data_IF_087240688763
#
_entry.id   IF_087240688763
#
_cell.length_a   1.000
_cell.length_b   1.000
_cell.length_c   1.000
_cell.angle_alpha   90.00
_cell.angle_beta   90.00
_cell.angle_gamma   90.00
#
_symmetry.space_group_name_H-M   'P 1'
#
loop_
_entity.id
_entity.type
_entity.pdbx_description
1 polymer ?
#
# COMPACT_ATOMS: atom_id res chain seq x y z
N UNK A 1 7.86 19.53 25.05
CA UNK A 1 8.25 20.35 26.41
C UNK A 1 9.14 19.23 27.90
N UNK A 2 9.86 19.18 27.07
CA UNK A 2 11.10 18.16 28.54
C UNK A 2 11.97 19.36 29.15
N UNK A 3 11.49 20.05 30.00
CA UNK A 3 13.28 21.15 30.42
C UNK A 3 13.60 20.22 30.88
N UNK A 4 15.14 20.31 30.41
CA UNK A 4 16.30 19.69 31.88
C UNK A 4 16.82 20.35 32.53
N UNK A 5 16.21 20.40 34.30
CA UNK A 5 16.47 21.36 35.18
C UNK A 5 18.51 20.57 35.26
N UNK A 6 19.04 21.43 34.82
CA UNK A 6 20.78 21.63 35.32
C UNK A 6 20.97 21.94 36.37
N UNK A 7 20.76 20.96 37.67
CA UNK A 7 20.73 21.30 39.08
C UNK A 7 22.67 21.54 39.15
N UNK A 8 23.19 23.09 39.74
CA UNK A 8 24.12 23.67 39.83
C UNK A 8 24.28 23.86 41.33
N UNK A 9 25.04 23.31 41.80
CA UNK A 9 25.08 23.47 43.33
C UNK A 9 26.67 22.92 43.99
N UNK A 10 27.43 23.52 43.84
CA UNK A 10 29.01 23.27 44.40
C UNK A 10 29.85 24.41 44.13
N UNK A 11 29.98 25.42 45.05
CA UNK A 11 31.44 26.36 44.79
C UNK A 11 32.53 25.97 45.16
N UNK A 12 32.89 25.57 44.02
CA UNK A 12 34.38 25.26 44.15
C UNK A 12 35.01 26.38 42.75
N UNK A 13 36.08 26.99 43.44
CA UNK A 13 36.74 27.70 42.44
C UNK A 13 37.36 26.99 41.25
N UNK A 14 37.09 26.72 40.44
CA UNK A 14 37.62 26.51 39.39
C UNK A 14 38.61 27.02 38.33
N UNK A 15 39.73 26.80 37.99
CA UNK A 15 40.65 27.88 37.83
C UNK A 15 40.13 28.27 36.34
N UNK A 16 40.52 29.33 35.96
CA UNK A 16 40.19 30.50 34.77
C UNK A 16 39.67 29.84 33.53
N UNK A 17 40.43 28.69 33.60
CA UNK A 17 40.38 27.80 31.99
C UNK A 17 39.21 26.80 32.14
N UNK A 18 38.97 26.10 33.18
CA UNK A 18 37.52 25.61 33.74
C UNK A 18 36.67 26.18 33.88
N UNK A 19 36.44 27.62 33.94
CA UNK A 19 34.99 28.58 33.51
C UNK A 19 34.96 28.62 32.06
N UNK A 20 36.02 29.00 31.51
CA UNK A 20 35.62 29.93 29.78
C UNK A 20 35.66 28.44 29.43
N UNK A 21 36.02 27.48 29.53
CA UNK A 21 35.24 25.74 28.96
C UNK A 21 33.95 25.45 28.93
N UNK A 22 33.55 25.89 30.53
CA UNK A 22 32.06 25.33 30.69
C UNK A 22 31.36 26.48 30.32
N UNK A 23 31.70 27.77 30.62
CA UNK A 23 30.63 28.93 29.54
C UNK A 23 30.30 28.55 28.57
N UNK A 24 31.69 28.10 27.64
CA UNK A 24 31.65 28.04 26.05
C UNK A 24 30.63 26.71 25.54
N UNK A 25 30.98 25.69 26.81
CA UNK A 25 30.19 24.55 26.56
C UNK A 25 28.49 24.92 26.28
N UNK A 26 28.17 25.88 27.52
CA UNK A 26 26.81 26.41 27.74
C UNK A 26 26.17 26.99 26.52
N UNK A 27 26.90 28.08 25.80
CA UNK A 27 26.79 28.54 24.60
C UNK A 27 26.88 27.44 23.93
N UNK A 28 27.42 26.66 23.44
CA UNK A 28 27.40 25.99 22.63
C UNK A 28 25.89 25.41 22.22
N UNK A 29 25.15 24.75 23.64
CA UNK A 29 23.92 23.98 24.13
C UNK A 29 23.00 24.81 23.67
N UNK A 30 23.03 26.44 23.84
CA UNK A 30 22.30 26.91 23.82
C UNK A 30 21.91 27.71 22.36
N UNK A 31 22.77 27.56 22.13
CA UNK A 31 23.04 27.84 19.91
C UNK A 31 22.48 26.63 19.89
N UNK A 32 22.86 25.65 19.67
CA UNK A 32 21.98 24.24 19.24
C UNK A 32 20.64 24.27 19.51
N UNK A 33 20.22 24.49 20.23
CA UNK A 33 18.31 24.48 21.00
C UNK A 33 18.39 25.56 20.43
N UNK A 34 18.86 26.88 20.30
CA UNK A 34 18.31 27.89 19.20
C UNK A 34 18.14 27.34 17.93
N UNK A 35 18.69 26.82 17.22
CA UNK A 35 18.91 26.06 15.97
C UNK A 35 17.64 25.32 15.37
N UNK A 36 17.42 24.43 16.62
CA UNK A 36 16.38 23.59 16.43
C UNK A 36 15.12 24.04 16.25
N UNK A 37 15.12 24.91 17.01
CA UNK A 37 13.84 25.82 17.71
C UNK A 37 13.39 26.24 16.32
N UNK A 38 14.52 27.00 15.28
CA UNK A 38 14.32 27.54 14.29
C UNK A 38 13.78 26.63 12.77
N UNK A 39 14.43 25.39 13.33
CA UNK A 39 14.35 24.41 12.12
C UNK A 39 15.78 24.44 11.51
N UNK A 40 16.90 25.13 12.08
CA UNK A 40 17.97 25.24 11.15
C UNK A 40 18.83 24.08 11.97
N UNK A 41 18.43 22.67 11.58
CA UNK A 41 19.33 21.41 12.30
C UNK A 41 20.59 20.75 11.19
N UNK A 42 21.13 21.91 10.25
CA UNK A 42 22.51 22.23 9.82
C UNK A 42 23.47 23.02 10.80
N UNK A 43 23.00 23.69 11.48
CA UNK A 43 23.50 24.26 12.83
C UNK A 43 23.53 23.92 13.83
N UNK A 44 22.21 23.10 14.47
CA UNK A 44 22.39 22.28 15.39
C UNK A 44 23.04 21.19 15.27
N UNK A 45 23.68 20.57 13.97
CA UNK A 45 24.67 19.06 14.15
C UNK A 45 25.68 20.12 14.43
N UNK A 46 26.38 21.00 13.90
CA UNK A 46 27.57 21.29 14.34
C UNK A 46 27.97 21.38 15.41
N UNK A 47 27.06 22.39 16.41
CA UNK A 47 27.10 22.53 17.66
C UNK A 47 26.55 21.12 18.97
N UNK A 48 26.33 20.48 18.45
CA UNK A 48 25.98 19.09 18.87
C UNK A 48 27.18 18.34 19.09
N UNK A 49 27.70 18.45 17.69
CA UNK A 49 29.11 17.89 17.62
C UNK A 49 29.91 17.93 18.11
N UNK A 50 30.40 19.63 18.32
CA UNK A 50 31.08 20.41 19.53
C UNK A 50 31.21 19.60 20.29
N UNK A 51 29.76 19.95 21.09
CA UNK A 51 29.96 19.16 22.58
C UNK A 51 29.95 17.89 22.80
N UNK A 52 29.93 17.12 21.65
CA UNK A 52 29.76 15.31 21.73
C UNK A 52 31.07 15.44 21.99
N UNK A 53 32.13 15.77 21.04
CA UNK A 53 33.60 15.61 21.06
C UNK A 53 34.08 16.00 22.58
N UNK A 54 33.91 16.62 23.33
CA UNK A 54 33.93 17.02 24.55
C UNK A 54 33.32 16.08 25.82
N UNK A 55 32.01 16.03 25.39
CA UNK A 55 31.51 15.10 26.61
C UNK A 55 31.15 13.51 25.78
N UNK A 56 31.89 12.71 25.17
CA UNK A 56 31.82 11.43 24.65
C UNK A 56 30.61 10.50 25.10
N UNK A 57 31.27 10.49 26.75
CA UNK A 57 29.74 9.84 27.55
C UNK A 57 28.65 10.04 28.06
N UNK A 58 28.07 11.30 27.26
CA UNK A 58 26.82 11.78 27.96
C UNK A 58 25.56 11.01 26.63
N UNK A 59 25.02 10.20 27.34
CA UNK A 59 23.81 9.68 26.52
C UNK A 59 23.09 10.59 25.91
N UNK A 60 22.23 11.29 26.69
CA UNK A 60 21.57 12.32 26.20
C UNK A 60 21.83 13.44 25.12
N UNK A 61 23.56 13.48 25.40
CA UNK A 61 23.83 14.96 24.02
C UNK A 61 23.75 13.88 22.94
N UNK A 62 24.39 12.35 22.85
CA UNK A 62 24.87 11.80 21.88
C UNK A 62 23.25 11.28 21.18
N UNK A 63 21.85 11.25 21.99
CA UNK A 63 20.55 11.29 21.64
C UNK A 63 20.35 12.59 20.72
N UNK A 64 20.44 13.94 21.85
CA UNK A 64 20.33 15.21 20.47
C UNK A 64 20.68 15.18 19.30
N UNK A 65 22.41 14.82 19.11
CA UNK A 65 22.74 14.31 18.00
C UNK A 65 21.95 14.25 16.68
N UNK A 66 21.88 13.00 17.66
CA UNK A 66 20.71 11.69 16.70
C UNK A 66 19.80 12.43 16.00
N UNK A 67 19.62 13.16 17.17
CA UNK A 67 17.71 13.51 16.50
C UNK A 67 18.22 14.75 15.55
N UNK A 68 18.99 15.46 15.63
CA UNK A 68 19.73 16.36 14.36
C UNK A 68 20.06 16.28 13.60
N UNK A 69 20.72 14.95 13.22
CA UNK A 69 21.02 14.46 12.31
C UNK A 69 19.71 13.65 11.46
N UNK A 70 19.02 13.45 11.85
CA UNK A 70 18.19 12.93 12.02
C UNK A 70 16.91 13.85 11.02
N UNK A 71 16.61 15.10 11.08
CA UNK A 71 16.20 16.27 10.76
C UNK A 71 16.44 16.73 9.81
N UNK A 72 18.21 16.60 9.86
CA UNK A 72 19.05 17.04 8.87
C UNK A 72 19.35 15.99 7.31
N UNK A 73 18.14 14.94 7.61
CA UNK A 73 18.54 13.95 6.22
C UNK A 73 19.62 13.09 6.54
N UNK A 74 20.37 13.04 7.68
CA UNK A 74 21.62 12.40 7.57
C UNK A 74 21.41 10.90 8.48
N UNK A 75 20.17 9.92 7.61
CA UNK A 75 19.94 9.34 8.76
C UNK A 75 20.56 8.20 9.62
N UNK A 76 21.78 7.58 8.05
CA UNK A 76 22.57 6.68 8.03
C UNK A 76 23.69 7.01 9.56
N UNK A 77 24.12 8.44 9.44
CA UNK A 77 24.74 8.89 10.64
C UNK A 77 24.05 9.37 11.96
N UNK A 78 22.79 9.64 11.77
CA UNK A 78 21.83 9.59 12.82
C UNK A 78 21.84 8.12 13.48
N UNK A 79 21.66 6.98 13.05
CA UNK A 79 21.40 5.49 13.29
C UNK A 79 22.95 5.28 13.99
N UNK A 80 24.07 6.19 13.74
CA UNK A 80 25.60 5.18 14.61
C UNK A 80 25.81 5.90 15.65
N UNK A 81 25.20 7.39 15.97
CA UNK A 81 25.11 7.90 16.87
C UNK A 81 24.41 7.64 18.11
N UNK A 82 23.06 7.78 17.67
CA UNK A 82 22.02 6.69 18.59
C UNK A 82 22.43 5.50 19.07
N UNK A 83 23.27 4.71 18.21
CA UNK A 83 23.88 3.17 18.76
C UNK A 83 24.79 3.48 19.86
N UNK A 84 25.52 4.97 19.45
CA UNK A 84 26.23 5.07 20.57
C UNK A 84 26.00 5.87 22.17
N UNK A 85 24.35 6.14 22.23
CA UNK A 85 23.32 6.74 23.01
C UNK A 85 22.94 5.58 23.75
N UNK A 86 23.05 4.73 23.00
CA UNK A 86 21.87 3.20 23.63
C UNK A 86 23.06 2.68 23.71
N UNK A 87 24.42 2.55 23.79
CA UNK A 87 25.23 1.70 24.65
C UNK A 87 25.59 3.08 25.60
N UNK A 88 25.56 3.93 26.33
CA UNK A 88 25.54 4.53 27.59
C UNK A 88 24.48 4.42 28.35
N UNK A 89 23.18 4.57 27.76
CA UNK A 89 22.27 4.01 28.21
C UNK A 89 20.73 3.32 27.22
N UNK A 90 20.40 2.28 27.19
CA UNK A 90 19.50 1.34 26.82
C UNK A 90 17.67 1.68 27.22
N UNK A 91 17.80 2.69 27.85
CA UNK A 91 16.45 3.04 28.08
C UNK A 91 16.25 4.53 27.76
N UNK A 92 16.87 4.68 26.88
CA UNK A 92 16.69 6.44 26.11
C UNK A 92 15.44 5.85 24.93
N UNK A 93 14.36 6.60 25.32
CA UNK A 93 12.80 6.41 24.14
C UNK A 93 13.55 7.46 22.79
N UNK A 94 14.11 8.17 22.18
CA UNK A 94 14.11 8.96 21.21
C UNK A 94 15.68 7.97 20.63
N UNK A 95 16.56 7.21 20.83
CA UNK A 95 16.79 6.81 20.67
C UNK A 95 16.51 5.75 19.37
N UNK A 96 16.02 4.71 20.07
CA UNK A 96 15.11 4.05 19.53
C UNK A 96 14.02 4.47 18.72
N UNK A 97 13.32 5.19 19.16
CA UNK A 97 12.44 5.72 18.21
C UNK A 97 12.86 6.60 16.93
N UNK A 98 13.61 7.17 16.63
CA UNK A 98 14.09 8.12 15.62
C UNK A 98 14.90 7.20 15.11
N UNK A 99 15.62 6.13 15.34
CA UNK A 99 16.69 4.78 14.87
C UNK A 99 15.15 4.33 13.64
N UNK A 100 14.39 3.90 14.55
CA UNK A 100 13.05 3.30 13.50
C UNK A 100 12.87 4.48 12.78
N UNK A 101 12.63 5.19 12.89
CA UNK A 101 12.22 6.31 11.74
C UNK A 101 13.26 6.41 10.45
N UNK A 102 14.66 6.54 11.26
CA UNK A 102 15.53 6.81 10.02
C UNK A 102 16.06 5.34 9.44
N UNK A 103 15.33 4.50 10.21
CA UNK A 103 15.78 2.91 9.67
C UNK A 103 14.12 2.92 7.94
N UNK A 104 12.91 3.85 8.43
CA UNK A 104 11.89 3.41 7.61
C UNK A 104 12.01 4.31 6.39
N UNK A 105 13.12 5.96 6.54
CA UNK A 105 13.03 6.26 5.47
C UNK A 105 14.29 6.25 3.99
N UNK A 106 15.29 4.84 4.91
CA UNK A 106 16.06 4.51 4.58
C UNK A 106 15.29 3.01 3.79
N UNK A 107 13.98 3.07 3.47
CA UNK A 107 13.04 1.88 3.18
C UNK A 107 13.35 0.45 3.53
N UNK A 108 14.19 0.26 4.81
CA UNK A 108 14.73 -0.67 5.68
C UNK A 108 13.29 -1.27 6.72
N UNK A 109 12.36 -1.42 6.64
CA UNK A 109 11.29 -2.06 8.00
C UNK A 109 11.61 -2.64 8.41
N UNK A 110 12.54 -4.01 7.76
CA UNK A 110 12.61 -4.80 8.81
C UNK A 110 13.83 -4.79 9.78
N UNK A 111 14.66 -3.57 9.75
CA UNK A 111 15.62 -3.11 10.76
C UNK A 111 14.52 -1.62 11.87
N UNK A 112 13.49 -1.42 11.10
CA UNK A 112 13.29 -0.15 11.62
C UNK A 112 11.79 -0.66 12.63
N UNK A 113 11.08 -1.63 12.65
CA UNK A 113 10.25 -2.64 13.61
C UNK A 113 10.94 -3.04 14.88
N UNK A 114 11.87 -3.54 14.95
CA UNK A 114 12.33 -3.74 16.42
C UNK A 114 12.72 -2.50 17.03
N UNK A 115 13.21 -1.47 16.55
CA UNK A 115 13.77 -0.34 16.97
C UNK A 115 12.07 0.41 17.61
N UNK A 116 11.00 0.32 16.69
CA UNK A 116 9.72 0.92 17.00
C UNK A 116 9.40 -0.14 18.17
N UNK A 117 9.08 -1.18 18.28
CA UNK A 117 8.70 -2.29 19.49
C UNK A 117 9.53 -1.99 20.48
N UNK A 118 10.48 -1.87 20.55
CA UNK A 118 11.50 -1.48 21.80
C UNK A 118 10.69 0.19 22.42
N UNK A 119 10.90 0.89 21.20
CA UNK A 119 9.52 2.35 22.18
C UNK A 119 8.93 2.38 22.25
N UNK A 120 7.70 1.75 21.40
CA UNK A 120 6.38 1.45 22.54
C UNK A 120 6.30 0.73 23.63
N UNK A 121 7.29 -0.33 24.29
CA UNK A 121 7.93 -1.09 25.24
C UNK A 121 8.04 -0.18 25.88
N UNK A 122 8.83 0.91 25.42
CA UNK A 122 9.38 1.82 26.69
C UNK A 122 8.07 3.23 27.13
N UNK A 123 7.44 3.27 26.14
CA UNK A 123 6.22 4.46 26.38
C UNK A 123 4.95 3.31 25.68
N UNK A 124 4.50 3.26 26.17
CA UNK A 124 3.47 2.21 25.46
C UNK A 124 1.93 3.55 25.16
N UNK A 125 1.97 4.51 25.49
CA UNK A 125 1.28 5.53 25.22
C UNK A 125 1.86 6.34 24.13
N UNK A 126 2.87 6.25 23.50
CA UNK A 126 3.57 7.06 22.54
C UNK A 126 2.90 7.24 21.24
N UNK A 127 1.84 8.03 21.22
CA UNK A 127 1.19 8.37 19.88
C UNK A 127 2.15 8.16 18.61
N UNK A 128 3.32 8.89 19.07
CA UNK A 128 4.30 8.88 18.03
C UNK A 128 5.29 7.38 17.47
N UNK A 129 5.76 7.06 18.20
CA UNK A 129 6.13 5.29 18.73
C UNK A 129 5.22 4.58 18.24
N UNK A 130 4.40 4.67 18.38
CA UNK A 130 2.79 3.28 17.88
C UNK A 130 2.23 3.78 15.96
N UNK A 131 2.52 4.66 15.64
CA UNK A 131 1.93 5.57 14.47
C UNK A 131 2.88 4.88 13.38
N UNK A 132 4.34 5.52 14.32
CA UNK A 132 5.55 4.76 13.09
C UNK A 132 5.56 3.19 12.82
N UNK A 133 5.36 2.27 14.08
CA UNK A 133 5.06 1.04 13.78
C UNK A 133 4.26 0.11 13.53
N UNK A 134 2.97 1.02 13.37
CA UNK A 134 2.16 0.99 12.13
C UNK A 134 2.24 0.80 10.75
N UNK A 135 3.02 1.62 10.67
CA UNK A 135 3.65 2.21 9.32
C UNK A 135 4.90 1.10 8.72
N UNK A 136 5.48 0.73 9.36
CA UNK A 136 6.30 0.04 9.17
C UNK A 136 6.08 -1.64 9.53
N UNK A 137 5.04 -1.69 10.25
CA UNK A 137 4.47 -2.80 9.89
C UNK A 137 3.24 -3.33 8.86
N UNK A 138 3.20 -2.05 7.98
CA UNK A 138 2.50 -1.94 6.92
C UNK A 138 3.16 -2.17 5.65
N UNK A 139 4.67 -1.86 5.58
CA UNK A 139 5.71 -1.74 4.86
C UNK A 139 6.27 -3.07 4.35
N UNK A 140 6.14 -3.79 5.71
CA UNK A 140 6.18 -5.77 5.42
C UNK A 140 4.96 -6.17 5.53
N UNK A 141 3.82 -5.76 5.50
CA UNK A 141 2.85 -6.31 4.98
C UNK A 141 2.32 -7.22 5.93
N UNK A 142 2.07 -6.65 7.39
CA UNK A 142 1.90 -7.16 8.43
C UNK A 142 0.51 -6.28 9.32
N UNK A 143 -0.34 -6.42 8.40
CA UNK A 143 -1.30 -5.46 8.70
C UNK A 143 -2.13 -5.61 9.44
N UNK A 144 -2.38 -6.93 10.06
CA UNK A 144 -3.58 -7.12 11.74
C UNK A 144 -2.51 -6.65 12.91
N UNK A 145 -1.35 -6.48 12.42
CA UNK A 145 -0.12 -5.99 13.39
C UNK A 145 -0.28 -4.47 13.60
N UNK A 146 -0.28 -4.05 12.06
CA UNK A 146 -0.62 -2.22 11.82
C UNK A 146 -1.59 -1.74 12.05
N UNK A 147 -2.93 -2.88 12.10
CA UNK A 147 -4.27 -2.09 12.51
C UNK A 147 -4.57 -2.20 14.24
N UNK A 148 -3.88 -3.03 14.98
CA UNK A 148 -3.40 -3.01 16.50
C UNK A 148 -2.66 -1.90 16.62
N UNK A 149 -1.73 -1.44 16.29
CA UNK A 149 -0.94 -0.10 16.28
C UNK A 149 -2.03 0.98 16.25
N UNK A 150 -2.76 1.20 15.06
CA UNK A 150 -3.61 2.35 14.80
C UNK A 150 -4.78 2.27 15.44
N UNK A 151 -5.45 1.19 16.07
CA UNK A 151 -6.85 1.28 16.69
C UNK A 151 -6.17 1.82 18.53
N UNK A 152 -4.46 1.50 18.81
CA UNK A 152 -4.77 2.23 19.86
C UNK A 152 -3.66 3.83 19.50
N UNK A 153 -3.62 3.99 18.39
CA UNK A 153 -3.40 5.39 18.17
C UNK A 153 -5.22 6.14 18.44
N UNK A 154 -6.22 5.41 17.73
CA UNK A 154 -7.02 6.11 17.77
C UNK A 154 -7.40 6.68 18.77
N UNK A 155 -7.80 5.17 20.27
CA UNK A 155 -7.81 5.41 21.24
C UNK A 155 -7.22 6.29 22.47
N UNK A 156 -6.05 6.73 21.91
CA UNK A 156 -5.17 7.66 22.65
C UNK A 156 -5.27 8.89 22.09
N UNK A 157 -5.61 9.26 21.26
CA UNK A 157 -5.71 10.46 20.01
C UNK A 157 -7.11 10.06 19.62
N UNK A 158 -7.91 10.48 19.86
CA UNK A 158 -9.40 10.30 18.97
C UNK A 158 -9.47 11.02 17.87
N UNK A 159 -8.90 12.07 18.11
CA UNK A 159 -9.01 13.22 16.84
C UNK A 159 -7.88 13.39 15.80
N UNK A 160 -7.15 12.43 15.95
CA UNK A 160 -5.79 11.88 14.73
C UNK A 160 -6.61 11.26 13.65
N UNK A 161 -6.87 12.26 12.70
CA UNK A 161 -7.57 11.82 11.30
C UNK A 161 -6.64 10.72 10.31
N UNK A 162 -5.52 10.74 10.64
CA UNK A 162 -4.52 10.48 10.08
C UNK A 162 -4.62 8.56 10.40
N UNK A 163 -4.72 8.41 11.75
CA UNK A 163 -4.58 7.09 12.49
C UNK A 163 -5.89 6.56 11.80
N UNK A 164 -6.64 7.14 12.02
CA UNK A 164 -8.03 6.23 11.52
C UNK A 164 -8.12 5.95 10.44
N UNK A 165 -7.84 6.97 8.97
CA UNK A 165 -7.55 6.79 8.07
C UNK A 165 -6.87 5.56 7.60
N UNK A 166 -5.47 5.19 8.36
CA UNK A 166 -4.56 4.27 8.41
C UNK A 166 -4.70 2.86 9.07
N UNK A 167 -5.76 2.66 9.90
CA UNK A 167 -6.47 1.90 10.50
C UNK A 167 -7.76 1.81 9.67
N UNK A 168 -8.19 2.16 8.62
CA UNK A 168 -8.89 1.82 7.65
C UNK A 168 -8.61 1.26 6.36
N UNK A 169 -7.24 1.69 6.03
CA UNK A 169 -6.56 1.20 5.06
C UNK A 169 -6.03 -0.23 5.53
N UNK A 170 -5.52 -0.79 6.84
CA UNK A 170 -5.34 -1.44 7.27
C UNK A 170 -6.30 -2.85 7.09
N UNK A 171 -7.28 -2.20 7.67
CA UNK A 171 -9.01 -3.24 7.87
C UNK A 171 -8.88 -3.05 6.10
N UNK A 172 -8.74 -2.72 5.21
CA UNK A 172 -9.06 -2.89 3.60
C UNK A 172 -8.14 -4.14 3.35
N UNK A 173 -6.96 -3.67 3.40
CA UNK A 173 -6.01 -4.66 3.45
C UNK A 173 -6.39 -6.08 3.49
N UNK A 174 -7.00 -5.88 5.42
CA UNK A 174 -7.11 -7.45 5.45
C UNK A 174 -8.29 -8.12 4.93
N UNK A 175 -9.35 -7.36 4.34
CA UNK A 175 -10.30 -7.60 4.13
C UNK A 175 -9.95 -8.49 2.44
N UNK A 176 -9.45 -7.65 1.35
CA UNK A 176 -8.84 -8.13 -0.10
C UNK A 176 -7.92 -9.34 0.49
N UNK A 177 -6.97 -9.63 1.41
CA UNK A 177 -6.42 -10.75 1.73
C UNK A 177 -7.30 -11.79 2.15
N UNK A 178 -8.06 -11.87 2.39
CA UNK A 178 -9.11 -12.68 2.79
C UNK A 178 -9.91 -13.25 2.08
N UNK A 179 -10.41 -12.21 1.25
CA UNK A 179 -11.06 -12.49 -0.12
C UNK A 179 -10.31 -13.08 -1.05
N UNK A 180 -9.12 -12.34 -1.08
CA UNK A 180 -7.86 -13.08 -2.23
C UNK A 180 -7.90 -14.98 -1.93
N UNK A 181 -7.59 -15.37 -0.63
CA UNK A 181 -7.75 -16.40 0.03
C UNK A 181 -8.83 -17.25 0.08
N UNK A 182 -9.66 -17.08 -0.06
CA UNK A 182 -10.86 -17.83 -0.02
C UNK A 182 -11.30 -17.84 -1.24
N UNK A 183 -10.72 -16.96 -2.72
CA UNK A 183 -11.01 -17.18 -3.80
C UNK A 183 -10.07 -18.04 -3.92
N UNK A 184 -8.96 -18.46 -3.57
CA UNK A 184 -7.88 -19.63 -3.79
C UNK A 184 -8.57 -20.35 -3.03
N UNK A 185 -9.05 -21.29 -2.48
CA UNK A 185 -9.23 -22.03 -1.72
C UNK A 185 -10.53 -22.53 -2.24
N UNK A 186 -11.43 -21.90 -2.34
CA UNK A 186 -12.66 -22.40 -3.02
C UNK A 186 -13.30 -21.33 -4.30
N UNK A 187 -12.72 -21.31 -5.03
CA UNK A 187 -13.12 -20.52 -6.56
C UNK A 187 -13.96 -20.71 -7.21
N UNK A 188 -14.79 -22.24 -7.03
CA UNK A 188 -16.44 -22.28 -7.04
C UNK A 188 -17.39 -22.34 -6.22
N UNK A 189 -16.63 -22.18 -4.70
CA UNK A 189 -17.74 -21.92 -3.66
C UNK A 189 -18.58 -21.13 -3.97
N UNK A 190 -19.82 -21.48 -2.58
CA UNK A 190 -20.73 -20.93 -2.55
C UNK A 190 -20.41 -19.38 -1.98
N UNK A 191 -19.67 -19.44 -0.89
CA UNK A 191 -19.24 -17.97 -0.73
C UNK A 191 -18.33 -16.99 -1.66
N UNK A 192 -17.89 -17.71 -2.73
CA UNK A 192 -17.09 -17.30 -3.31
C UNK A 192 -17.86 -16.55 -4.66
N UNK A 193 -19.16 -17.60 -5.31
CA UNK A 193 -20.36 -16.54 -6.15
C UNK A 193 -20.78 -15.39 -5.04
N UNK A 194 -21.39 -15.63 -3.86
CA UNK A 194 -21.69 -14.58 -2.72
C UNK A 194 -21.21 -13.34 -2.93
N UNK A 195 -19.76 -13.80 -2.79
CA UNK A 195 -18.82 -12.10 -2.85
C UNK A 195 -19.19 -11.69 -4.78
N UNK A 196 -18.69 -12.20 -5.12
CA UNK A 196 -19.42 -11.73 -6.99
C UNK A 196 -20.53 -11.03 -6.90
N UNK A 197 -21.85 -11.36 -6.45
CA UNK A 197 -22.91 -11.03 -6.43
C UNK A 197 -22.94 -9.85 -5.81
N UNK A 198 -22.28 -9.68 -4.28
CA UNK A 198 -22.48 -8.46 -3.70
C UNK A 198 -21.74 -7.22 -3.92
N UNK A 199 -20.59 -7.62 -4.81
CA UNK A 199 -19.58 -6.48 -5.88
C UNK A 199 -20.51 -6.02 -7.28
N UNK A 200 -21.28 -6.80 -7.22
CA UNK A 200 -22.03 -6.54 -8.57
C UNK A 200 -22.86 -5.96 -7.92
N UNK A 201 -24.38 -6.01 -6.76
CA UNK A 201 -24.99 -5.60 -6.35
C UNK A 201 -24.66 -3.94 -6.06
N UNK A 202 -23.53 -3.86 -5.43
CA UNK A 202 -22.69 -2.76 -5.09
C UNK A 202 -22.54 -1.52 -6.65
N UNK A 203 -22.43 -2.67 -7.77
CA UNK A 203 -22.20 -1.65 -9.09
C UNK A 203 -23.10 -1.04 -9.36
N UNK A 204 -24.67 -1.99 -9.31
CA UNK A 204 -25.60 -1.61 -9.07
C UNK A 204 -26.45 -2.65 -10.80
N UNK A 205 -25.19 -3.37 -11.15
CA UNK A 205 -25.72 -4.56 -11.75
C UNK A 205 -26.66 -5.94 -11.39
N UNK A 206 -28.03 -5.27 -10.92
CA UNK A 206 -28.50 -6.23 -9.85
C UNK A 206 -28.81 -7.43 -10.95
N UNK A 207 -29.02 -7.58 -12.39
CA UNK A 207 -29.10 -8.84 -13.25
C UNK A 207 -28.07 -9.77 -13.09
N UNK A 208 -26.51 -9.29 -12.97
CA UNK A 208 -25.51 -10.16 -12.79
C UNK A 208 -25.41 -10.60 -11.52
N UNK A 209 -25.47 -9.77 -10.51
CA UNK A 209 -26.01 -9.55 -8.87
C UNK A 209 -26.84 -11.00 -8.45
N UNK A 210 -27.78 -11.53 -9.74
CA UNK A 210 -29.28 -11.76 -9.04
C UNK A 210 -28.35 -13.71 -9.47
N UNK A 211 -27.93 -13.29 -10.78
CA UNK A 211 -27.36 -14.95 -11.37
C UNK A 211 -26.14 -15.41 -10.37
N UNK A 212 -25.20 -14.80 -9.69
CA UNK A 212 -23.94 -15.01 -8.68
C UNK A 212 -25.04 -15.19 -7.70
N UNK A 213 -25.81 -14.82 -7.21
CA UNK A 213 -26.55 -15.25 -5.83
C UNK A 213 -27.18 -16.74 -6.07
N UNK A 214 -27.98 -16.85 -7.29
CA UNK A 214 -28.24 -18.29 -7.62
C UNK A 214 -27.32 -18.94 -7.48
N UNK A 215 -26.22 -19.15 -8.04
CA UNK A 215 -25.07 -19.65 -8.03
C UNK A 215 -24.37 -20.44 -7.08
N UNK A 216 -24.41 -18.96 -5.78
CA UNK A 216 -24.34 -18.92 -4.55
C UNK A 216 -25.36 -20.19 -3.58
N UNK A 217 -26.22 -19.55 -3.84
CA UNK A 217 -27.58 -20.50 -3.39
C UNK A 217 -27.76 -21.58 -3.45
N UNK A 218 -27.32 -22.09 -4.52
CA UNK A 218 -27.71 -23.84 -5.98
C UNK A 218 -26.25 -24.19 -4.51
N UNK A 219 -25.33 -23.77 -4.63
CA UNK A 219 -24.11 -24.58 -3.53
C UNK A 219 -24.27 -24.58 -2.59
N UNK A 220 -24.93 -23.14 -1.93
CA UNK A 220 -24.93 -23.29 0.04
C UNK A 220 -26.27 -22.50 0.17
N UNK A 221 -27.28 -23.60 -0.16
CA UNK A 221 -28.85 -23.63 0.08
C UNK A 221 -28.86 -23.32 1.80
N UNK A 222 -28.13 -24.07 2.66
CA UNK A 222 -28.14 -23.91 3.78
C UNK A 222 -27.93 -22.15 4.77
N UNK A 223 -27.28 -21.16 4.02
CA UNK A 223 -27.10 -20.26 4.07
C UNK A 223 -28.51 -18.92 3.75
N UNK A 224 -29.45 -18.70 5.06
CA UNK A 224 -30.60 -18.08 4.76
C UNK A 224 -30.11 -17.16 3.85
N UNK A 225 -29.00 -16.15 4.29
CA UNK A 225 -28.97 -14.82 3.43
C UNK A 225 -28.49 -14.80 2.27
N UNK A 226 -28.03 -15.70 1.63
CA UNK A 226 -28.36 -16.30 0.09
C UNK A 226 -29.60 -16.35 -0.35
N UNK A 227 -30.42 -17.35 0.35
CA UNK A 227 -32.04 -16.90 -0.02
C UNK A 227 -32.74 -15.74 -0.30
N UNK A 228 -32.32 -14.93 1.11
CA UNK A 228 -33.18 -13.64 0.92
C UNK A 228 -32.62 -12.80 -0.06
N UNK A 229 -31.19 -13.08 -0.27
CA UNK A 229 -30.80 -12.11 -1.63
C UNK A 229 -31.04 -12.28 -3.10
N UNK A 230 -31.49 -13.37 -3.17
CA UNK A 230 -32.11 -14.37 -4.43
C UNK A 230 -33.25 -13.92 -4.64
N UNK A 231 -33.88 -13.90 -3.55
CA UNK A 231 -35.84 -13.40 -3.55
C UNK A 231 -36.07 -11.94 -3.48
N UNK A 232 -35.17 -11.31 -2.74
CA UNK A 232 -35.15 -9.53 -2.99
C UNK A 232 -34.73 -9.19 -4.30
N UNK A 233 -34.30 -10.01 -5.70
CA UNK A 233 -33.59 -9.64 -6.78
C UNK A 233 -35.06 -9.74 -7.25
N UNK A 234 -35.71 -10.89 -7.39
CA UNK A 234 -36.94 -11.26 -7.63
C UNK A 234 -36.56 -12.78 -8.29
N UNK A 235 -35.63 -13.61 -8.31
CA UNK A 235 -35.06 -14.93 -8.33
C UNK A 235 -35.95 -16.02 -7.49
N UNK A 236 -35.80 -17.30 -7.83
CA UNK A 236 -36.21 -18.10 -7.26
C UNK A 236 -34.75 -19.08 -6.21
N UNK A 237 -35.44 -19.41 -4.72
CA UNK A 237 -34.01 -19.44 -3.81
C UNK A 237 -34.48 -21.21 -3.79
N UNK A 238 -33.24 -21.63 -4.10
CA UNK A 238 -33.29 -23.26 -3.98
C UNK A 238 -33.22 -23.88 -2.36
N UNK A 239 -34.26 -24.40 -1.91
CA UNK A 239 -34.78 -25.25 -0.15
C UNK A 239 -33.85 -26.08 -0.12
N UNK A 240 -33.61 -27.04 -1.22
CA UNK A 240 -32.91 -28.01 -0.65
C UNK A 240 -32.08 -28.77 0.45
N UNK A 241 -32.43 -29.58 1.19
CA UNK A 241 -30.83 -30.02 2.49
C UNK A 241 -29.27 -30.10 1.67
N UNK A 242 -28.51 -30.02 2.15
CA UNK A 242 -27.23 -29.74 1.96
C UNK A 242 -26.44 -31.13 2.56
N UNK A 243 -26.40 -31.52 1.46
CA UNK A 243 -24.99 -32.98 2.35
C UNK A 243 -23.83 -32.11 2.64
N UNK A 244 -23.61 -32.73 3.64
CA UNK A 244 -22.48 -32.30 5.09
C UNK A 244 -21.37 -32.23 4.66
N UNK A 245 -21.03 -32.84 3.27
CA UNK A 245 -19.98 -32.51 1.83
C UNK A 245 -19.76 -31.55 1.52
N UNK A 246 -20.99 -30.88 1.02
CA UNK A 246 -20.56 -29.66 0.58
C UNK A 246 -20.56 -28.34 1.33
N UNK A 247 -20.40 -28.54 3.06
CA UNK A 247 -19.94 -27.33 3.53
C UNK A 247 -18.40 -26.98 3.82
N UNK A 248 -17.29 -26.02 3.32
CA UNK A 248 -16.44 -26.41 3.97
C UNK A 248 -16.07 -24.97 5.12
N UNK A 249 -15.74 -25.33 5.94
CA UNK A 249 -15.48 -24.53 7.09
C UNK A 249 -14.33 -23.22 7.26
N UNK A 250 -13.72 -23.67 5.82
CA UNK A 250 -12.73 -22.56 5.77
C UNK A 250 -13.15 -21.54 4.96
N UNK A 251 -13.86 -21.71 4.17
CA UNK A 251 -14.65 -21.35 3.17
C UNK A 251 -15.88 -19.91 3.85
N UNK A 252 -16.39 -20.69 4.71
CA UNK A 252 -17.36 -19.31 5.88
C UNK A 252 -16.40 -18.85 6.65
N UNK A 253 -15.08 -19.38 7.10
CA UNK A 253 -14.23 -18.43 8.58
C UNK A 253 -13.37 -16.95 7.29
N UNK A 254 -13.03 -17.17 6.26
CA UNK A 254 -12.44 -16.76 5.41
C UNK A 254 -13.46 -15.17 4.69
N UNK A 255 -14.74 -15.98 4.52
CA UNK A 255 -15.17 -14.93 3.75
C UNK A 255 -16.21 -14.29 5.32
N UNK A 256 -16.25 -14.98 6.46
CA UNK A 256 -16.39 -13.97 7.81
C UNK A 256 -15.56 -13.17 8.12
N UNK A 257 -13.98 -13.15 8.10
CA UNK A 257 -13.05 -12.49 8.38
C UNK A 257 -13.20 -11.24 7.27
N UNK A 258 -13.38 -11.65 6.09
CA UNK A 258 -13.74 -10.67 4.78
C UNK A 258 -14.87 -9.44 5.16
N UNK A 259 -16.02 -9.62 6.02
CA UNK A 259 -16.77 -8.65 6.03
C UNK A 259 -16.40 -8.34 7.28
N UNK A 260 -15.87 -8.85 8.15
CA UNK A 260 -15.61 -7.74 9.60
C UNK A 260 -14.57 -7.17 8.93
N UNK A 261 -13.47 -7.36 8.49
CA UNK A 261 -12.20 -6.28 7.94
C UNK A 261 -12.87 -5.38 7.28
N UNK A 262 -13.96 -5.27 6.35
CA UNK A 262 -14.88 -4.58 5.45
C UNK A 262 -15.47 -3.20 6.73
N UNK A 263 -16.27 -4.35 7.44
CA UNK A 263 -17.25 -3.41 8.36
C UNK A 263 -15.94 -2.45 9.22
N UNK A 264 -15.04 -3.10 9.63
CA UNK A 264 -13.83 -2.47 10.68
C UNK A 264 -13.42 -0.85 9.56
N UNK A 265 -12.91 -1.24 8.30
CA UNK A 265 -12.18 -0.42 7.40
C UNK A 265 -13.42 0.33 6.99
N UNK A 266 -14.81 0.76 6.54
CA UNK A 266 -16.06 1.25 6.77
C UNK A 266 -16.05 2.26 7.74
N UNK A 267 -16.33 1.25 8.68
CA UNK A 267 -16.34 2.20 9.88
C UNK A 267 -15.26 3.88 10.43
N UNK A 268 -13.89 3.18 10.22
CA UNK A 268 -12.97 4.14 10.48
C UNK A 268 -12.75 5.02 9.61
N UNK A 269 -13.49 4.58 8.25
CA UNK A 269 -13.78 5.68 6.85
C UNK A 269 -14.41 6.83 7.17
N UNK A 270 -16.03 6.58 7.56
CA UNK A 270 -16.94 6.96 8.20
C UNK A 270 -16.79 8.09 9.23
N UNK A 271 -16.22 7.19 10.01
CA UNK A 271 -15.30 8.54 11.22
C UNK A 271 -14.65 9.74 10.47
N UNK A 272 -13.33 9.44 9.65
CA UNK A 272 -12.93 10.62 8.87
C UNK A 272 -13.99 11.52 8.08
N UNK A 273 -14.82 11.25 7.52
CA UNK A 273 -15.76 11.55 6.91
C UNK A 273 -16.73 12.61 7.70
N UNK A 274 -16.95 12.09 8.53
CA UNK A 274 -18.32 12.89 9.69
C UNK A 274 -17.57 13.76 11.00
N UNK A 275 -15.85 13.15 11.25
CA UNK A 275 -15.67 14.18 12.29
C UNK A 275 -14.88 15.48 11.76
N UNK A 276 -14.36 15.17 10.27
CA UNK A 276 -13.30 16.16 9.46
C UNK A 276 -13.96 16.28 7.87
N UNK A 277 -14.75 16.59 7.42
CA UNK A 277 -15.31 16.23 6.30
C UNK A 277 -14.84 16.76 5.27
N UNK A 278 -14.08 18.36 5.42
CA UNK A 278 -13.15 19.22 4.35
C UNK A 278 -11.77 19.16 4.43
N UNK A 279 -11.26 17.88 5.76
CA UNK A 279 -9.85 17.28 5.46
C UNK A 279 -9.28 16.72 4.41
N UNK A 280 -7.79 17.01 4.04
CA UNK A 280 -7.39 16.12 3.29
C UNK A 280 -7.89 14.86 3.14
N UNK A 281 -7.73 14.31 4.14
CA UNK A 281 -8.41 12.74 4.15
C UNK A 281 -9.78 12.37 3.69
N UNK A 282 -10.41 13.30 4.17
CA UNK A 282 -11.80 12.72 3.79
C UNK A 282 -11.89 13.38 2.58
N UNK A 283 -11.23 14.16 1.73
CA UNK A 283 -11.46 13.99 -0.03
C UNK A 283 -10.06 13.26 -0.66
N UNK A 284 -9.46 12.52 0.26
CA UNK A 284 -8.63 10.79 0.01
C UNK A 284 -9.63 10.02 -0.15
N UNK A 285 -10.31 9.85 0.71
CA UNK A 285 -11.29 8.67 0.77
C UNK A 285 -12.67 8.81 -0.25
N UNK A 286 -12.64 9.97 -0.63
CA UNK A 286 -13.90 10.25 -1.56
C UNK A 286 -13.53 9.96 -3.37
N UNK A 287 -11.65 10.80 -3.48
CA UNK A 287 -11.38 10.23 -4.69
C UNK A 287 -10.87 8.61 -5.08
N UNK A 288 -10.35 7.96 -3.85
CA UNK A 288 -10.61 6.43 -3.68
C UNK A 288 -11.78 5.80 -4.45
N UNK A 289 -12.74 6.39 -3.93
CA UNK A 289 -13.88 5.61 -3.85
C UNK A 289 -14.70 5.87 -5.69
N UNK A 290 -13.98 7.16 -6.29
CA UNK A 290 -14.26 7.75 -7.45
C UNK A 290 -13.48 7.00 -7.70
N UNK A 291 -12.24 6.52 -7.93
CA UNK A 291 -11.07 5.77 -8.84
C UNK A 291 -11.88 4.13 -9.00
N UNK A 292 -12.57 3.77 -7.91
CA UNK A 292 -13.06 2.34 -7.54
C UNK A 292 -14.58 2.59 -8.65
N UNK A 293 -15.08 3.64 -8.73
CA UNK A 293 -16.17 4.01 -9.67
C UNK A 293 -15.45 4.39 -10.98
N UNK A 294 -14.68 3.93 -11.28
CA UNK A 294 -13.74 4.29 -12.49
C UNK A 294 -14.00 6.21 -13.08
N UNK A 295 -14.73 7.11 -12.33
CA UNK A 295 -14.64 8.31 -12.32
C UNK A 295 -13.58 9.00 -12.25
N UNK A 296 -12.73 8.60 -13.54
CA UNK A 296 -11.50 9.25 -13.10
C UNK A 296 -11.67 10.79 -13.15
N UNK A 297 -11.91 11.67 -13.72
CA UNK A 297 -12.09 12.96 -13.86
C UNK A 297 -12.38 13.51 -12.42
N UNK A 298 -13.13 13.04 -11.92
CA UNK A 298 -13.59 13.43 -10.25
C UNK A 298 -12.86 13.06 -9.50
N UNK A 299 -12.05 11.71 -9.68
CA UNK A 299 -10.94 11.19 -8.74
C UNK A 299 -9.56 12.44 -8.91
N UNK A 300 -9.56 12.43 -9.87
CA UNK A 300 -8.54 14.02 -10.18
C UNK A 300 -8.67 14.97 -9.36
N UNK A 301 -9.73 15.46 -9.35
CA UNK A 301 -10.82 16.50 -9.06
C UNK A 301 -10.46 16.61 -7.30
N UNK A 302 -11.09 15.91 -6.69
CA UNK A 302 -10.56 15.33 -5.89
C UNK A 302 -9.30 15.13 -5.02
N UNK A 303 -8.24 14.86 -5.66
CA UNK A 303 -7.03 14.25 -5.24
C UNK A 303 -6.08 15.44 -5.31
N UNK A 304 -6.71 16.33 -6.04
CA UNK A 304 -6.22 17.72 -6.28
C UNK A 304 -6.18 18.73 -5.27
N UNK A 305 -7.60 18.45 -4.97
CA UNK A 305 -8.06 18.93 -3.31
C UNK A 305 -7.24 18.54 -2.48
N UNK A 306 -6.45 17.50 -2.47
CA UNK A 306 -5.77 16.93 -1.79
C UNK A 306 -4.47 17.85 -1.15
N UNK A 307 -3.53 17.49 -2.68
CA UNK A 307 -2.64 18.43 -2.45
C UNK A 307 -2.91 19.88 -2.73
N UNK A 308 -3.79 21.07 -2.43
CA UNK A 308 -4.16 22.05 -2.10
C UNK A 308 -4.15 22.00 -0.30
N UNK A 309 -4.46 21.41 -0.12
CA UNK A 309 -4.78 20.94 1.82
C UNK A 309 -3.32 20.41 2.01
N UNK A 310 -2.96 19.80 1.18
CA UNK A 310 -1.32 19.13 2.16
C UNK A 310 -0.14 18.85 0.65
N UNK A 311 0.90 19.50 0.27
CA UNK A 311 1.33 19.10 -1.04
C UNK A 311 2.21 18.48 -1.05
N UNK A 312 2.96 17.95 0.04
CA UNK A 312 3.99 17.52 0.24
C UNK A 312 3.25 15.64 0.87
N UNK A 313 2.18 15.24 0.47
CA UNK A 313 1.87 14.17 0.81
C UNK A 313 1.70 13.18 0.19
N UNK A 314 2.74 12.10 0.10
CA UNK A 314 3.26 11.03 -0.48
C UNK A 314 2.44 10.04 -0.93
N UNK A 315 2.27 9.83 -2.40
CA UNK A 315 1.27 8.89 -2.95
C UNK A 315 0.23 9.60 -4.62
N UNK A 316 0.31 10.56 -3.94
CA UNK A 316 -1.28 11.47 -4.23
C UNK A 316 -1.09 11.73 -5.61
N UNK A 317 0.19 12.19 -6.09
CA UNK A 317 0.77 12.57 -7.55
C UNK A 317 0.72 10.94 -8.37
N UNK A 318 1.08 9.87 -7.91
CA UNK A 318 1.27 8.86 -8.19
C UNK A 318 -0.42 8.32 -8.70
N UNK A 319 -1.46 8.88 -7.46
CA UNK A 319 -2.91 8.19 -7.63
C UNK A 319 -3.10 9.39 -9.12
N UNK A 320 -2.91 10.15 -8.97
CA UNK A 320 -3.36 11.48 -10.21
C UNK A 320 -2.60 10.78 -11.35
N UNK A 321 -1.16 10.94 -11.53
CA UNK A 321 -0.87 9.81 -12.67
C UNK A 321 -1.71 8.90 -13.04
N UNK A 322 -1.45 7.93 -12.40
CA UNK A 322 -2.39 6.74 -12.81
C UNK A 322 -3.88 6.80 -13.47
N UNK A 323 -4.79 7.55 -12.90
CA UNK A 323 -6.02 8.05 -13.55
C UNK A 323 -5.67 8.67 -14.83
N UNK A 324 -4.75 9.48 -14.93
CA UNK A 324 -4.83 10.18 -15.88
C UNK A 324 -4.52 9.24 -17.16
N UNK A 325 -3.19 7.92 -16.69
CA UNK A 325 -3.11 6.88 -18.04
C UNK A 325 -4.35 6.41 -18.26
N UNK A 326 -5.42 5.91 -17.37
CA UNK A 326 -6.63 5.38 -17.68
C UNK A 326 -7.29 6.16 -18.54
N UNK A 327 -7.30 7.76 -18.20
CA UNK A 327 -7.84 8.47 -18.83
C UNK A 327 -7.26 8.94 -20.40
N UNK A 328 -6.49 8.17 -20.78
CA UNK A 328 -5.28 8.35 -21.85
C UNK A 328 -4.16 9.52 -21.87
N UNK A 329 -3.96 10.49 -20.73
CA UNK A 329 -3.76 11.57 -20.93
C UNK A 329 -2.04 11.18 -20.20
N UNK A 330 -1.54 10.74 -20.90
CA UNK A 330 0.11 10.00 -20.58
C UNK A 330 1.13 11.45 -20.74
N UNK A 331 0.43 12.32 -21.58
CA UNK A 331 1.66 13.87 -21.29
C UNK A 331 1.69 14.32 -19.99
N UNK A 332 0.25 14.29 -19.56
CA UNK A 332 -0.08 14.92 -17.78
C UNK A 332 0.72 13.98 -16.78
N UNK A 333 -0.06 12.94 -16.63
CA UNK A 333 0.76 11.65 -16.03
C UNK A 333 2.29 11.60 -15.92
N UNK A 334 3.03 11.55 -16.73
CA UNK A 334 4.38 12.36 -17.29
C UNK A 334 4.81 13.15 -15.79
N UNK A 335 4.53 14.67 -16.02
CA UNK A 335 4.61 15.32 -15.04
C UNK A 335 4.05 15.19 -13.57
N UNK A 336 3.18 14.58 -13.46
CA UNK A 336 2.66 13.79 -11.93
C UNK A 336 3.41 12.81 -11.81
N UNK A 337 3.97 11.80 -12.52
CA UNK A 337 4.68 10.96 -11.31
C UNK A 337 6.20 11.27 -11.76
N UNK A 338 6.81 12.16 -11.87
CA UNK A 338 8.11 13.28 -12.08
C UNK A 338 7.91 13.83 -10.58
N UNK A 339 6.66 14.76 -10.04
CA UNK A 339 6.82 15.22 -9.19
C UNK A 339 6.64 14.26 -7.59
N UNK A 340 5.47 13.22 -7.72
CA UNK A 340 5.62 11.97 -7.14
C UNK A 340 7.10 11.54 -6.56
N UNK A 341 8.20 11.47 -7.53
CA UNK A 341 9.58 11.23 -7.57
C UNK A 341 10.32 12.35 -7.32
N UNK A 342 10.03 13.46 -6.49
CA UNK A 342 10.45 14.51 -5.61
C UNK A 342 10.32 14.36 -4.10
N UNK A 343 9.14 13.75 -3.98
CA UNK A 343 8.90 13.84 -2.49
C UNK A 343 9.36 11.78 -2.17
N UNK A 344 9.41 10.67 -3.17
CA UNK A 344 9.92 9.71 -3.25
C UNK A 344 11.02 9.54 -3.83
N UNK A 345 12.27 9.63 -4.21
CA UNK A 345 13.25 9.32 -5.08
C UNK A 345 13.48 7.61 -5.41
N UNK A 346 13.12 6.94 -4.32
CA UNK A 346 13.42 5.54 -4.37
C UNK A 346 12.09 4.88 -4.76
N UNK A 347 10.92 5.01 -5.40
CA UNK A 347 9.61 4.76 -4.98
C UNK A 347 10.34 3.47 -6.42
N UNK A 348 9.95 2.12 -6.52
CA UNK A 348 9.65 1.23 -7.57
C UNK A 348 8.73 0.93 -8.20
N UNK A 349 7.62 1.36 -7.63
CA UNK A 349 6.26 1.60 -8.31
C UNK A 349 6.32 2.86 -9.22
N UNK A 350 6.65 3.99 -8.71
CA UNK A 350 6.66 5.25 -9.42
C UNK A 350 7.60 5.08 -10.88
N UNK A 351 8.33 4.91 -10.54
CA UNK A 351 9.86 4.61 -11.68
C UNK A 351 9.23 3.61 -12.97
N UNK A 352 8.48 2.78 -12.48
CA UNK A 352 8.05 2.00 -13.41
C UNK A 352 6.65 2.35 -14.01
N UNK A 353 5.80 3.11 -13.51
CA UNK A 353 4.65 3.59 -14.40
C UNK A 353 5.11 5.10 -14.92
N UNK A 354 6.44 5.69 -14.43
CA UNK A 354 6.89 6.72 -15.20
C UNK A 354 7.76 5.64 -16.53
N UNK A 355 8.08 4.64 -16.48
CA UNK A 355 8.50 4.49 -17.21
C UNK A 355 7.65 3.15 -18.53
N UNK A 356 6.72 3.27 -18.45
CA UNK A 356 5.12 3.20 -18.78
C UNK A 356 4.75 4.07 -19.49
N UNK A 357 4.64 4.93 -19.09
CA UNK A 357 4.57 6.66 -19.17
C UNK A 357 5.44 6.93 -20.96
N UNK A 358 6.22 6.71 -20.27
CA UNK A 358 7.47 6.89 -21.15
C UNK A 358 7.59 6.25 -23.07
N UNK A 359 7.18 4.98 -22.28
CA UNK A 359 6.84 4.15 -23.89
C UNK A 359 6.04 4.52 -24.34
N UNK A 360 4.51 4.82 -24.02
CA UNK A 360 3.36 5.82 -24.88
C UNK A 360 3.55 6.69 -24.88
N UNK A 361 4.41 7.39 -24.59
CA UNK A 361 4.88 8.30 -25.25
C UNK A 361 6.29 8.39 -26.57
N UNK A 362 6.81 7.24 -26.97
CA UNK A 362 7.58 7.10 -27.90
C UNK A 362 8.80 7.44 -27.40
N UNK A 363 9.11 7.44 -25.85
CA UNK A 363 10.42 7.83 -25.31
C UNK A 363 11.51 6.31 -24.79
N UNK A 364 11.62 5.47 -25.75
CA UNK A 364 12.31 4.28 -25.62
C UNK A 364 13.30 4.44 -25.03
N UNK A 365 14.18 5.16 -25.21
CA UNK A 365 15.60 5.66 -24.40
C UNK A 365 15.68 6.16 -22.58
N UNK A 366 14.80 6.97 -22.49
CA UNK A 366 14.52 7.01 -21.12
C UNK A 366 13.50 6.31 -20.54
N UNK A 367 12.51 5.56 -21.19
CA UNK A 367 11.98 4.23 -20.52
C UNK A 367 12.79 3.64 -20.01
N UNK A 368 14.03 3.18 -21.07
CA UNK A 368 14.51 1.51 -20.64
C UNK A 368 15.36 2.26 -19.57
N UNK A 369 16.01 3.47 -19.20
CA UNK A 369 16.67 3.96 -18.16
C UNK A 369 16.08 3.72 -16.86
N UNK A 370 14.87 4.49 -16.96
CA UNK A 370 13.50 4.46 -15.66
C UNK A 370 13.16 3.10 -15.66
N UNK A 371 13.31 2.06 -16.06
CA UNK A 371 12.53 1.00 -16.14
C UNK A 371 13.54 0.11 -15.17
N UNK A 372 14.96 0.36 -16.06
CA UNK A 372 16.52 -0.64 -14.97
C UNK A 372 16.76 0.10 -13.94
N UNK A 373 16.64 1.13 -13.50
CA UNK A 373 16.61 2.33 -12.30
C UNK A 373 15.29 1.77 -11.06
N UNK A 374 14.20 0.94 -11.89
CA UNK A 374 13.48 0.60 -10.73
C UNK A 374 13.83 -1.03 -10.56
N UNK A 375 14.37 -1.79 -11.58
CA UNK A 375 14.41 -2.96 -11.08
C UNK A 375 15.46 -3.03 -10.03
N UNK A 376 16.55 -2.00 -9.93
CA UNK A 376 17.70 -1.73 -8.67
C UNK A 376 17.28 -1.51 -7.45
N UNK A 377 15.75 -1.19 -7.37
CA UNK A 377 15.40 -0.66 -5.85
C UNK A 377 15.01 -2.21 -5.06
N UNK A 378 14.34 -1.63 -3.98
CA UNK A 378 14.27 -2.45 -3.01
C UNK A 378 12.44 -3.15 -3.68
N UNK A 379 12.35 -4.24 -3.54
CA UNK A 379 11.28 -5.26 -4.29
C UNK A 379 10.58 -4.41 -5.38
N UNK A 380 11.26 -4.66 -6.56
CA UNK A 380 11.24 -3.88 -7.92
C UNK A 380 9.39 -4.48 -8.07
N UNK A 381 8.62 -3.83 -8.76
CA UNK A 381 7.59 -4.49 -9.33
C UNK A 381 8.10 -5.51 -10.44
N UNK A 382 6.99 -6.46 -10.94
CA UNK A 382 7.32 -7.50 -11.99
C UNK A 382 7.24 -6.66 -13.33
N UNK A 383 6.01 -5.69 -13.25
CA UNK A 383 5.80 -5.31 -14.87
C UNK A 383 6.88 -4.45 -14.71
N UNK A 384 8.21 -3.78 -14.07
CA UNK A 384 9.23 -3.57 -15.18
C UNK A 384 9.33 -4.40 -15.94
N UNK A 385 9.66 -5.90 -15.85
CA UNK A 385 10.65 -6.84 -16.63
C UNK A 385 9.37 -6.99 -17.77
N UNK A 386 8.41 -6.95 -17.60
CA UNK A 386 7.36 -7.03 -18.72
C UNK A 386 7.56 -5.88 -19.64
N UNK A 387 7.60 -4.90 -19.00
CA UNK A 387 7.75 -3.19 -20.09
C UNK A 387 8.56 -3.84 -21.00
N UNK A 388 9.90 -3.92 -20.02
CA UNK A 388 11.04 -4.30 -20.52
C UNK A 388 11.26 -5.02 -21.98
N UNK A 389 10.70 -6.54 -21.57
CA UNK A 389 10.08 -7.19 -22.08
C UNK A 389 9.76 -6.76 -23.64
N UNK A 390 8.51 -5.82 -23.58
CA UNK A 390 8.07 -5.54 -25.04
C UNK A 390 8.83 -4.45 -25.48
N UNK A 391 9.43 -3.55 -24.71
CA UNK A 391 10.35 -2.62 -24.84
C UNK A 391 11.37 -3.24 -26.43
N UNK A 392 12.43 -4.54 -25.87
CA UNK A 392 13.48 -5.10 -26.54
C UNK A 392 12.80 -5.83 -27.46
N UNK A 393 11.65 -6.42 -27.97
CA UNK A 393 10.90 -6.82 -28.90
C UNK A 393 10.64 -5.81 -29.62
N UNK A 394 10.49 -4.77 -29.32
CA UNK A 394 10.39 -3.63 -30.33
C UNK A 394 11.60 -3.25 -31.17
N UNK A 395 12.53 -3.44 -30.53
CA UNK A 395 13.92 -3.44 -30.74
C UNK A 395 14.54 -4.43 -31.39
N UNK A 396 13.98 -5.44 -31.80
CA UNK A 396 14.30 -6.56 -32.24
C UNK A 396 15.34 -7.93 -31.52
N UNK A 397 15.40 -6.99 -30.09
CA UNK A 397 16.42 -7.93 -29.01
C UNK A 397 15.88 -8.66 -28.48
N UNK A 398 15.63 -9.66 -29.39
CA UNK A 398 14.73 -11.00 -28.95
C UNK A 398 15.41 -11.73 -27.78
N UNK A 399 17.11 -11.70 -27.32
CA UNK A 399 17.42 -12.42 -26.52
C UNK A 399 17.21 -11.97 -24.81
N UNK A 400 17.03 -10.53 -24.79
CA UNK A 400 16.74 -9.49 -24.10
C UNK A 400 15.25 -9.64 -23.53
N UNK A 401 14.67 -9.54 -24.31
CA UNK A 401 13.17 -10.23 -24.83
C UNK A 401 12.36 -10.97 -23.74
N UNK A 402 13.27 -12.44 -24.27
CA UNK A 402 12.80 -13.18 -23.74
C UNK A 402 13.11 -13.46 -22.05
N UNK A 403 14.04 -13.10 -21.72
CA UNK A 403 15.09 -12.75 -20.33
C UNK A 403 14.27 -12.44 -19.20
N UNK A 404 13.90 -11.06 -19.91
CA UNK A 404 12.72 -10.16 -19.07
C UNK A 404 11.29 -10.91 -19.13
N UNK A 405 10.52 -11.28 -19.81
CA UNK A 405 9.75 -11.80 -19.92
C UNK A 405 9.49 -13.34 -18.99
N UNK A 406 10.78 -14.18 -19.17
CA UNK A 406 10.73 -15.08 -18.36
C UNK A 406 10.76 -14.82 -16.84
N UNK A 407 11.43 -13.93 -16.21
CA UNK A 407 11.54 -12.83 -14.91
C UNK A 407 10.08 -12.48 -15.10
N UNK A 408 9.36 -11.99 -15.52
CA UNK A 408 7.95 -11.35 -15.44
C UNK A 408 7.08 -12.75 -14.81
N UNK A 409 6.74 -13.55 -15.81
CA UNK A 409 5.84 -15.24 -15.79
C UNK A 409 6.49 -15.84 -14.89
N UNK A 410 8.05 -15.79 -14.14
CA UNK A 410 7.77 -16.34 -13.15
C UNK A 410 7.18 -16.26 -11.68
N UNK A 411 6.51 -15.01 -11.79
CA UNK A 411 5.66 -14.43 -10.91
C UNK A 411 4.25 -14.27 -11.15
N UNK A 412 4.03 -13.68 -12.51
CA UNK A 412 3.01 -13.74 -13.19
C UNK A 412 2.21 -14.65 -14.16
N UNK A 413 2.40 -15.52 -13.69
CA UNK A 413 2.15 -17.26 -14.51
C UNK A 413 1.19 -17.11 -15.62
N UNK A 414 -0.03 -16.13 -15.51
CA UNK A 414 -1.33 -16.13 -15.67
C UNK A 414 -1.58 -15.43 -16.55
N UNK A 415 -0.45 -14.66 -16.84
CA UNK A 415 -0.59 -13.61 -17.84
C UNK A 415 -0.49 -14.22 -19.58
N UNK A 416 -1.31 -14.13 -20.20
CA UNK A 416 -1.70 -14.83 -21.48
C UNK A 416 -1.22 -14.17 -22.64
N UNK A 417 -1.10 -12.50 -22.20
CA UNK A 417 -0.22 -11.14 -23.21
C UNK A 417 1.18 -11.57 -23.16
N UNK A 418 2.01 -12.10 -21.50
CA UNK A 418 3.14 -11.90 -21.49
C UNK A 418 3.65 -13.39 -22.30
N UNK A 419 2.61 -14.41 -22.01
CA UNK A 419 3.21 -15.24 -22.86
C UNK A 419 2.95 -15.71 -24.69
N UNK A 420 2.06 -14.63 -25.33
CA UNK A 420 1.78 -14.45 -26.51
C UNK A 420 3.62 -13.52 -26.89
N UNK A 421 3.83 -12.71 -25.92
CA UNK A 421 4.96 -11.41 -26.38
C UNK A 421 6.18 -12.48 -26.15
N UNK A 422 6.25 -13.31 -25.05
CA UNK A 422 7.33 -14.15 -25.23
C UNK A 422 7.30 -15.71 -26.25
N UNK A 423 6.64 -15.52 -26.87
CA UNK A 423 6.72 -16.87 -27.91
C UNK A 423 7.17 -15.87 -29.43
N UNK A 424 6.94 -14.39 -29.46
CA UNK A 424 7.39 -13.77 -30.30
C UNK A 424 8.88 -13.45 -30.05
N UNK A 425 9.08 -13.34 -29.25
CA UNK A 425 10.90 -13.50 -28.73
C UNK A 425 11.80 -14.72 -29.38
N UNK A 426 10.75 -15.56 -28.74
CA UNK A 426 11.44 -16.86 -29.04
C UNK A 426 11.51 -17.22 -30.97
N UNK A 427 10.24 -17.25 -31.65
CA UNK A 427 10.18 -16.92 -33.19
C UNK A 427 11.44 -15.86 -33.48
N UNK A 428 11.88 -14.85 -33.51
CA UNK A 428 12.60 -13.90 -33.69
C UNK A 428 14.21 -14.70 -33.03
N UNK A 429 14.01 -15.80 -32.34
CA UNK A 429 15.38 -16.58 -31.48
C UNK A 429 15.52 -17.63 -32.38
N UNK A 430 14.34 -18.44 -33.56
CA UNK A 430 14.83 -19.36 -34.06
C UNK A 430 14.46 -20.42 -33.35
N UNK A 431 14.09 -20.28 -31.62
CA UNK A 431 13.51 -21.46 -31.04
C UNK A 431 12.05 -21.71 -30.82
N UNK A 432 12.29 -22.84 -31.94
CA UNK A 432 10.95 -23.26 -31.87
C UNK A 432 10.04 -24.29 -31.08
N UNK A 433 10.75 -25.16 -30.16
CA UNK A 433 10.40 -25.55 -28.59
C UNK A 433 10.02 -24.68 -28.11
N UNK A 434 11.04 -23.80 -27.60
CA UNK A 434 10.43 -22.48 -26.32
C UNK A 434 9.09 -21.67 -27.25
N UNK A 435 9.22 -21.36 -28.26
CA UNK A 435 7.81 -21.03 -29.09
C UNK A 435 7.11 -21.55 -28.79
N UNK A 436 6.57 -22.71 -29.27
CA UNK A 436 5.54 -23.34 -29.15
C UNK A 436 5.09 -24.34 -27.82
N UNK A 437 6.38 -23.89 -26.70
CA UNK A 437 5.90 -24.12 -25.33
C UNK A 437 4.86 -22.66 -24.91
N UNK A 438 5.65 -21.44 -24.97
CA UNK A 438 4.75 -20.57 -24.80
C UNK A 438 3.05 -20.02 -25.48
N UNK A 439 3.37 -20.33 -26.73
CA UNK A 439 2.05 -20.58 -27.29
C UNK A 439 0.52 -21.16 -26.93
N UNK A 440 1.20 -22.44 -26.61
CA UNK A 440 1.14 -23.87 -25.59
C UNK A 440 0.02 -22.92 -24.09
N UNK A 441 0.67 -22.34 -23.85
CA UNK A 441 0.47 -21.45 -22.25
C UNK A 441 -0.72 -20.31 -22.19
N UNK A 442 -0.27 -19.52 -23.53
CA UNK A 442 -0.96 -18.75 -24.20
C UNK A 442 -2.12 -19.53 -24.18
N UNK A 443 -2.31 -20.27 -25.43
CA UNK A 443 -4.05 -20.62 -25.80
C UNK A 443 -5.00 -21.39 -24.59
N UNK A 444 -4.00 -22.01 -23.53
CA UNK A 444 -4.49 -22.69 -22.54
C UNK A 444 -5.07 -21.54 -21.48
N UNK A 445 -4.43 -20.50 -21.19
CA UNK A 445 -4.86 -19.24 -20.44
C UNK A 445 -5.83 -18.81 -21.16
N UNK A 446 -5.75 -18.61 -22.61
CA UNK A 446 -7.20 -17.76 -23.13
C UNK A 446 -8.57 -18.46 -23.22
N UNK A 447 -8.58 -20.06 -23.74
CA UNK A 447 -9.43 -20.76 -23.39
C UNK A 447 -9.79 -20.82 -21.84
N UNK A 448 -9.11 -20.70 -21.12
CA UNK A 448 -9.72 -20.90 -19.86
C UNK A 448 -10.48 -19.09 -19.51
N UNK A 449 -10.15 -18.54 -20.26
CA UNK A 449 -10.79 -17.09 -20.13
C UNK A 449 -11.92 -17.04 -20.82
N UNK A 450 -11.84 -17.51 -22.20
CA UNK A 450 -13.25 -17.61 -22.93
C UNK A 450 -13.93 -18.77 -22.76
N UNK A 451 -14.36 -19.97 -21.95
CA UNK A 451 -14.72 -20.46 -21.51
C UNK A 451 -14.87 -20.15 -20.15
N UNK A 452 -14.43 -18.90 -19.45
CA UNK A 452 -15.82 -18.58 -18.17
C UNK A 452 -16.59 -17.55 -19.03
N UNK A 453 -15.91 -16.74 -19.63
CA UNK A 453 -16.78 -15.39 -20.78
C UNK A 453 -18.33 -16.41 -21.08
N UNK A 454 -18.06 -17.50 -22.05
CA UNK A 454 -18.85 -18.36 -22.40
C UNK A 454 -20.09 -19.13 -21.65
N UNK A 455 -19.51 -19.83 -20.62
CA UNK A 455 -20.39 -19.72 -19.71
C UNK A 455 -21.23 -18.49 -19.25
N UNK A 456 -20.79 -17.59 -18.32
CA UNK A 456 -21.36 -16.36 -18.38
C UNK A 456 -22.21 -15.72 -19.01
N UNK A 457 -22.28 -15.62 -20.57
CA UNK A 457 -22.89 -15.23 -21.74
C UNK A 457 -23.94 -16.46 -21.88
N UNK A 458 -23.94 -17.67 -21.61
CA UNK A 458 -24.85 -18.99 -21.80
C UNK A 458 -25.94 -19.09 -20.60
N UNK A 459 -25.49 -18.63 -19.69
CA UNK A 459 -26.12 -18.20 -18.29
C UNK A 459 -27.27 -16.81 -18.41
N UNK A 460 -26.67 -15.95 -19.07
CA UNK A 460 -27.71 -14.67 -19.34
C UNK A 460 -28.32 -15.13 -20.28
N UNK A 461 -28.00 -15.93 -21.47
CA UNK A 461 -28.99 -16.32 -22.50
C UNK A 461 -29.93 -17.28 -21.87
N UNK A 462 -29.72 -17.91 -20.66
CA UNK A 462 -30.79 -18.94 -20.52
C UNK A 462 -31.48 -18.43 -19.67
N UNK A 463 -31.03 -17.22 -18.69
CA UNK A 463 -32.20 -16.57 -18.41
C UNK A 463 -32.67 -15.29 -18.80
N UNK A 464 -33.28 -15.17 -20.21
CA UNK A 464 -33.55 -14.31 -21.27
C UNK A 464 -34.81 -14.97 -21.94
N UNK A 465 -34.09 -16.75 -21.80
CA UNK A 465 -35.03 -17.63 -22.12
C UNK A 465 -36.13 -17.83 -21.44
N UNK A 466 -36.30 -17.91 -20.13
CA UNK A 466 -37.42 -18.24 -19.39
C UNK A 466 -38.65 -17.13 -19.16
N UNK A 467 -37.74 -15.65 -19.23
CA UNK A 467 -38.88 -14.74 -18.92
C UNK A 467 -39.32 -14.61 -20.54
N UNK A 468 -39.00 -14.66 -21.44
CA UNK A 468 -40.44 -15.37 -22.77
C UNK A 468 -41.01 -16.07 -22.41
N UNK A 469 -40.73 -17.52 -21.71
CA UNK A 469 -41.65 -18.45 -21.89
C UNK A 469 -42.66 -18.54 -20.66
N UNK A 470 -41.95 -16.91 -19.55
CA UNK A 470 -43.30 -16.79 -18.47
C UNK A 470 -44.25 -16.00 -19.01
N UNK A 471 -43.68 -15.00 -19.62
CA UNK A 471 -44.76 -14.14 -20.66
C UNK A 471 -45.59 -14.69 -21.65
N UNK A 472 -45.15 -15.94 -22.61
CA UNK A 472 -45.95 -16.26 -23.54
C UNK A 472 -47.31 -17.26 -22.51
N UNK A 473 -46.72 -17.86 -21.75
CA UNK A 473 -47.79 -18.59 -20.54
C UNK A 473 -48.92 -17.50 -20.01
N UNK A 474 -48.89 -16.52 -20.14
CA UNK A 474 -49.86 -15.35 -19.46
C UNK A 474 -50.44 -14.98 -20.38
N UNK A 475 -50.50 -15.61 -21.54
CA UNK A 475 -51.23 -14.80 -22.95
C UNK A 475 -52.13 -16.08 -23.54
N UNK A 476 -53.17 -16.75 -22.75
CA UNK A 476 -53.80 -18.16 -23.38
C UNK A 476 -55.66 -17.77 -22.55
N UNK A 477 -56.15 -17.31 -22.84
CA UNK A 477 -57.17 -17.23 -22.61
C UNK A 477 -58.45 -17.95 -22.06
#
# INVERSE_FOLDING_TARGET
MLAAQLVIAASMVLPLAAQTSSQAMASHAEAAQAAEKRGDFFTAVREYEYLARRLPRNAELQSNLGVALYFNHQWEQAIAVFHKALTLDANLLAPHLFTGLAWYQLSRPDAAVPELETAVRLRSSDVLARTWLGYAYVAQSRYEAAAKEFQEVTRLAPDNIDAWYALGQAWLEIGRRRTLALLKAAPNGGRAWQLAGEQLQLQGDRNKALADYEQANARRPDIPELRHAVEELGGKAVTAPVTQAAVNPQEDTLYAQAHEAEQKSRAAFEHVLSAAPDSYRAHQIMADAYVLQQQDDKAIAAYRTVLQLKPDLPGIHEAIGSALLRSGKSAEALTEFQAELKLQPRSASVNTLLGQTLLLLGKNDEAEKTLRSALLMDRPPADAHRLLGKLELHRNNYQAAAENLNRYLATEKNDATAWYLLSRAYRGLNDKQQMDHALSQFAKISEDAKARTQAQNELARLNSQTHVDDEAGKRSP
#
